data_IF_549538724312
#
_entry.id   IF_549538724312
#
_cell.length_a   1.000
_cell.length_b   1.000
_cell.length_c   1.000
_cell.angle_alpha   90.00
_cell.angle_beta   90.00
_cell.angle_gamma   90.00
#
_symmetry.space_group_name_H-M   'P 1'
#
loop_
_entity.id
_entity.type
_entity.pdbx_description
1 polymer ?
#
# COMPACT_ATOMS: atom_id res chain seq x y z
N UNK A 1 12.15 1.15 -49.46
CA UNK A 1 12.33 -0.49 -49.82
C UNK A 1 13.95 0.02 -49.03
N UNK A 2 13.96 -1.28 -47.22
CA UNK A 2 12.78 -1.82 -46.56
C UNK A 2 12.82 -1.61 -45.09
N UNK A 3 12.20 -1.54 -44.58
CA UNK A 3 12.75 -1.58 -42.78
C UNK A 3 12.69 -2.17 -42.59
N UNK A 4 13.73 -2.46 -41.88
CA UNK A 4 14.63 -3.75 -41.28
C UNK A 4 13.61 -4.49 -40.25
N UNK A 5 12.81 -5.35 -41.10
CA UNK A 5 11.94 -6.35 -39.67
C UNK A 5 12.69 -6.02 -38.55
N UNK A 6 11.99 -5.99 -36.86
CA UNK A 6 13.12 -6.25 -35.54
C UNK A 6 12.53 -7.72 -36.03
N UNK A 7 13.74 -8.33 -35.93
CA UNK A 7 13.30 -9.81 -35.99
C UNK A 7 12.90 -10.47 -34.41
N UNK A 8 11.47 -10.25 -34.12
CA UNK A 8 10.67 -10.89 -33.00
C UNK A 8 10.92 -12.78 -33.04
N UNK A 9 11.56 -13.06 -32.28
CA UNK A 9 11.58 -14.57 -32.01
C UNK A 9 10.54 -15.07 -30.60
N UNK A 10 9.70 -15.62 -31.19
CA UNK A 10 8.61 -15.83 -30.72
C UNK A 10 8.95 -17.43 -29.82
N UNK A 11 9.29 -17.97 -28.81
CA UNK A 11 9.42 -18.85 -28.44
C UNK A 11 8.06 -19.30 -27.56
N UNK A 12 7.64 -20.65 -28.11
CA UNK A 12 6.16 -21.08 -27.16
C UNK A 12 7.45 -21.79 -26.30
N UNK A 13 6.71 -21.84 -25.11
CA UNK A 13 6.57 -22.87 -23.15
C UNK A 13 5.99 -23.69 -23.79
N UNK A 14 6.30 -25.45 -23.92
CA UNK A 14 5.70 -26.25 -23.81
C UNK A 14 5.57 -26.56 -22.16
N UNK A 15 3.97 -25.94 -21.84
CA UNK A 15 3.28 -26.25 -20.89
C UNK A 15 1.73 -25.80 -20.63
N UNK A 16 1.14 -26.53 -20.16
CA UNK A 16 -0.33 -26.69 -20.44
C UNK A 16 -1.28 -25.08 -20.39
N UNK A 17 -0.78 -23.93 -20.54
CA UNK A 17 -0.78 -22.46 -20.54
C UNK A 17 -0.45 -21.42 -21.59
N UNK A 18 -0.97 -20.90 -22.45
CA UNK A 18 -0.29 -20.32 -23.71
C UNK A 18 0.14 -19.09 -23.44
N UNK A 19 1.50 -19.27 -22.55
CA UNK A 19 2.08 -18.10 -22.76
C UNK A 19 3.17 -17.67 -23.84
N UNK A 20 3.10 -17.09 -23.97
CA UNK A 20 4.06 -16.04 -25.21
C UNK A 20 5.55 -15.68 -24.51
N UNK A 21 6.54 -15.57 -25.25
CA UNK A 21 7.51 -14.91 -24.43
C UNK A 21 7.76 -14.02 -25.95
N UNK A 22 8.02 -12.90 -26.03
CA UNK A 22 8.22 -11.99 -26.83
C UNK A 22 9.76 -11.47 -27.02
N UNK A 23 10.76 -12.20 -27.97
CA UNK A 23 12.21 -11.48 -27.29
C UNK A 23 12.13 -11.05 -28.70
N UNK A 24 12.41 -9.57 -28.56
CA UNK A 24 13.14 -8.42 -29.40
C UNK A 24 14.52 -7.88 -28.94
N UNK A 25 15.07 -8.31 -30.13
CA UNK A 25 16.96 -7.57 -30.61
C UNK A 25 16.69 -6.45 -30.87
N UNK A 26 17.04 -5.22 -30.31
CA UNK A 26 17.74 -4.09 -30.97
C UNK A 26 19.10 -4.05 -31.35
N UNK A 27 19.61 -4.37 -32.57
CA UNK A 27 20.44 -3.96 -33.43
C UNK A 27 21.31 -2.27 -33.87
N UNK A 28 21.02 -1.69 -32.65
CA UNK A 28 21.91 -0.73 -32.99
C UNK A 28 23.28 -0.59 -33.30
N UNK A 29 23.83 -0.64 -34.82
CA UNK A 29 24.74 -0.97 -35.21
C UNK A 29 24.91 0.36 -36.14
N UNK A 30 25.64 1.24 -35.11
CA UNK A 30 25.94 2.32 -35.77
C UNK A 30 26.70 3.23 -34.62
N UNK A 31 28.26 2.38 -34.26
CA UNK A 31 29.97 3.13 -34.29
C UNK A 31 30.68 2.59 -34.83
N UNK A 32 31.19 3.12 -35.95
CA UNK A 32 32.99 3.28 -36.08
C UNK A 32 33.78 4.42 -35.40
N UNK A 33 33.94 3.51 -34.04
CA UNK A 33 34.97 3.91 -33.35
C UNK A 33 35.73 3.28 -32.25
N UNK A 34 37.33 3.27 -32.46
CA UNK A 34 37.69 2.51 -31.20
C UNK A 34 37.75 2.98 -30.13
N UNK A 35 36.99 2.83 -28.86
CA UNK A 35 37.61 2.84 -27.27
C UNK A 35 36.68 2.01 -26.55
N UNK A 36 37.88 0.97 -25.80
CA UNK A 36 37.44 -0.14 -25.08
C UNK A 36 36.66 0.27 -23.87
N UNK A 37 36.15 1.53 -23.68
CA UNK A 37 35.19 1.90 -22.18
C UNK A 37 33.63 2.08 -22.87
N UNK A 38 33.04 1.97 -23.96
CA UNK A 38 31.66 2.33 -24.39
C UNK A 38 30.96 1.82 -24.80
N UNK A 39 31.26 0.01 -24.94
CA UNK A 39 29.89 -1.14 -25.02
C UNK A 39 29.08 -1.01 -23.88
N UNK A 40 27.96 -0.26 -24.53
CA UNK A 40 26.93 -0.03 -24.28
C UNK A 40 26.25 -1.59 -24.11
N UNK A 41 25.36 -2.34 -22.89
CA UNK A 41 25.45 -3.46 -22.18
C UNK A 41 24.54 -4.28 -23.25
N UNK A 42 24.28 -4.93 -23.99
CA UNK A 42 23.11 -5.44 -24.98
C UNK A 42 22.03 -5.89 -24.17
N UNK A 43 20.94 -5.45 -23.81
CA UNK A 43 19.91 -6.17 -22.75
C UNK A 43 18.76 -6.79 -23.62
N UNK A 44 18.13 -8.04 -23.58
CA UNK A 44 17.16 -8.35 -23.94
C UNK A 44 16.35 -7.64 -22.93
N UNK A 45 15.21 -7.34 -22.88
CA UNK A 45 13.75 -6.66 -22.95
C UNK A 45 12.75 -7.92 -23.13
N UNK A 46 12.33 -8.32 -21.67
CA UNK A 46 11.67 -9.63 -21.58
C UNK A 46 10.56 -8.84 -20.90
N UNK A 47 9.03 -9.05 -21.42
CA UNK A 47 7.88 -8.68 -21.07
C UNK A 47 7.28 -10.10 -20.85
N UNK A 48 6.44 -9.79 -19.70
CA UNK A 48 5.88 -10.83 -18.63
C UNK A 48 4.73 -10.57 -18.60
N UNK A 49 3.77 -11.24 -18.94
CA UNK A 49 2.31 -10.56 -18.09
C UNK A 49 2.23 -11.85 -16.84
N UNK A 50 1.79 -11.08 -16.48
CA UNK A 50 1.37 -11.46 -14.87
C UNK A 50 2.87 -11.56 -14.22
N UNK A 51 3.62 -10.93 -13.62
CA UNK A 51 4.78 -11.10 -13.11
C UNK A 51 4.73 -12.09 -12.17
N UNK A 52 3.83 -12.06 -10.97
CA UNK A 52 3.48 -12.57 -10.09
C UNK A 52 3.53 -14.04 -9.82
N UNK A 53 2.44 -14.15 -11.09
CA UNK A 53 2.50 -16.05 -11.33
C UNK A 53 3.56 -16.77 -12.11
N UNK A 54 4.22 -15.83 -12.58
CA UNK A 54 5.29 -16.21 -14.00
C UNK A 54 7.11 -15.88 -13.13
N UNK A 55 6.67 -15.80 -11.86
CA UNK A 55 7.97 -15.80 -11.00
C UNK A 55 9.02 -17.02 -11.19
N UNK A 56 8.59 -18.23 -11.28
CA UNK A 56 9.49 -19.08 -11.17
C UNK A 56 10.54 -19.21 -12.79
N UNK A 57 10.04 -18.49 -14.03
CA UNK A 57 10.23 -18.28 -14.74
C UNK A 57 11.20 -17.17 -14.99
N UNK A 58 10.56 -16.00 -14.42
CA UNK A 58 11.50 -14.74 -14.03
C UNK A 58 12.92 -14.97 -13.75
N UNK A 59 12.85 -15.94 -12.82
CA UNK A 59 13.77 -16.31 -11.56
C UNK A 59 14.86 -17.07 -12.17
N UNK A 60 14.83 -17.87 -13.03
CA UNK A 60 15.33 -18.33 -14.31
C UNK A 60 16.14 -17.85 -15.54
N UNK A 61 15.12 -16.59 -15.87
CA UNK A 61 15.79 -15.67 -16.63
C UNK A 61 16.62 -14.85 -16.19
N UNK A 62 16.27 -14.64 -15.02
CA UNK A 62 17.28 -13.10 -14.33
C UNK A 62 18.59 -13.66 -13.30
N UNK A 63 18.66 -14.91 -13.19
CA UNK A 63 20.09 -15.61 -12.59
C UNK A 63 21.58 -15.44 -13.30
N UNK A 64 21.31 -14.91 -14.55
CA UNK A 64 22.41 -14.63 -14.87
C UNK A 64 22.58 -13.21 -15.51
N UNK A 65 22.12 -12.01 -14.89
CA UNK A 65 21.95 -10.63 -15.06
C UNK A 65 22.35 -10.35 -13.69
N UNK A 66 23.34 -8.83 -13.91
CA UNK A 66 23.15 -7.98 -12.88
C UNK A 66 22.16 -7.13 -13.36
N UNK A 67 21.42 -7.15 -12.18
CA UNK A 67 20.55 -5.39 -11.80
C UNK A 67 18.92 -5.90 -12.33
N UNK A 68 18.43 -7.19 -11.84
CA UNK A 68 17.02 -7.70 -11.81
C UNK A 68 16.56 -8.02 -10.49
N UNK A 69 15.93 -6.60 -10.16
CA UNK A 69 14.96 -6.61 -9.03
C UNK A 69 14.12 -8.00 -9.18
N UNK A 70 14.29 -9.00 -8.13
CA UNK A 70 13.27 -10.10 -7.62
C UNK A 70 13.07 -9.79 -6.45
N UNK A 71 11.80 -9.77 -5.82
CA UNK A 71 11.46 -10.04 -4.26
C UNK A 71 12.15 -11.33 -3.98
N UNK A 72 12.93 -11.36 -2.70
CA UNK A 72 13.05 -12.42 -1.96
C UNK A 72 11.96 -13.01 -1.61
N UNK A 73 11.88 -14.13 -1.11
CA UNK A 73 10.46 -15.33 -0.78
C UNK A 73 10.12 -14.81 -0.04
N UNK A 74 9.53 -13.69 0.09
CA UNK A 74 8.37 -13.36 0.96
C UNK A 74 6.73 -13.31 0.23
N UNK A 75 5.91 -13.88 0.96
CA UNK A 75 4.42 -14.61 0.24
C UNK A 75 3.38 -12.79 0.30
N UNK A 76 3.71 -11.77 0.51
CA UNK A 76 3.28 -10.61 0.69
C UNK A 76 2.63 -10.58 -0.97
N UNK A 77 1.01 -10.53 -1.53
CA UNK A 77 0.94 -10.01 -2.47
C UNK A 77 0.99 -8.62 -2.76
N UNK A 78 1.31 -7.96 -3.37
CA UNK A 78 1.57 -6.81 -4.31
C UNK A 78 0.78 -5.64 -4.10
N UNK A 79 -0.95 -6.03 -4.13
CA UNK A 79 -1.82 -5.40 -4.01
C UNK A 79 -2.46 -5.64 -2.08
N UNK A 80 -2.07 -6.28 -1.40
CA UNK A 80 -2.08 -6.26 -0.35
C UNK A 80 -0.96 -5.00 0.46
N UNK A 81 0.26 -5.07 -0.12
CA UNK A 81 1.43 -4.02 0.35
C UNK A 81 0.72 -2.85 0.03
N UNK A 82 -0.25 -2.78 -1.74
CA UNK A 82 -0.53 -1.65 -1.91
C UNK A 82 -1.88 -1.06 -0.81
N UNK A 83 -2.58 -2.17 0.13
CA UNK A 83 -3.88 -1.77 0.62
C UNK A 83 -3.00 -0.88 2.03
N UNK A 84 -2.11 -2.00 2.55
CA UNK A 84 -1.61 -1.54 3.37
C UNK A 84 -0.77 -0.49 3.37
N UNK A 85 -0.51 0.13 2.11
CA UNK A 85 -0.35 1.67 1.95
C UNK A 85 -0.90 2.59 2.29
N UNK A 86 -1.48 2.38 1.50
CA UNK A 86 -3.40 3.35 1.13
C UNK A 86 -3.75 3.58 2.95
N UNK A 87 -3.26 2.50 4.10
CA UNK A 87 -3.75 2.80 5.85
C UNK A 87 -2.75 3.69 5.63
N UNK A 88 -1.57 3.01 5.98
CA UNK A 88 0.03 3.14 7.31
C UNK A 88 0.70 4.11 6.58
N UNK A 89 0.87 3.98 4.96
CA UNK A 89 2.07 4.78 4.37
C UNK A 89 2.09 6.25 4.52
N UNK A 90 3.35 6.91 4.25
CA UNK A 90 3.41 8.23 4.29
C UNK A 90 4.49 8.34 2.70
N UNK A 91 3.86 9.14 1.83
CA UNK A 91 4.91 9.85 0.58
C UNK A 91 5.61 11.15 1.06
N UNK A 92 6.39 11.63 0.90
CA UNK A 92 6.81 13.12 0.96
C UNK A 92 8.09 13.24 0.83
N UNK A 93 8.75 14.35 1.21
CA UNK A 93 9.96 15.03 1.14
C UNK A 93 10.37 16.00 2.29
N UNK A 94 11.52 16.29 2.84
CA UNK A 94 11.91 17.27 3.76
C UNK A 94 13.07 17.90 3.12
N UNK A 95 12.61 19.42 3.34
CA UNK A 95 13.84 20.11 2.99
C UNK A 95 13.88 20.79 4.29
N UNK A 96 15.64 20.75 4.35
CA UNK A 96 16.50 21.50 5.51
C UNK A 96 17.40 22.22 5.40
N UNK A 97 18.10 23.33 6.19
CA UNK A 97 19.43 23.75 5.75
C UNK A 97 20.68 22.90 5.73
N UNK A 98 21.45 23.09 5.20
CA UNK A 98 22.36 22.71 4.40
C UNK A 98 23.45 23.81 4.22
N UNK A 99 24.53 24.35 4.83
CA UNK A 99 25.48 25.49 4.03
C UNK A 99 26.11 24.70 3.19
N UNK A 100 26.35 23.60 3.13
CA UNK A 100 27.63 22.70 2.60
C UNK A 100 27.31 22.77 1.25
N UNK A 101 25.44 23.22 0.82
CA UNK A 101 25.16 23.00 -0.54
C UNK A 101 24.99 24.36 -0.85
N UNK A 102 25.09 24.47 -2.47
CA UNK A 102 24.99 25.18 -3.05
C UNK A 102 24.09 26.73 -2.86
N UNK A 103 23.08 26.14 -3.11
CA UNK A 103 21.45 27.05 -2.33
C UNK A 103 21.36 26.94 -0.67
N UNK A 104 21.88 26.52 -0.02
CA UNK A 104 21.96 25.88 1.23
C UNK A 104 20.78 25.31 2.05
N UNK A 105 19.98 24.50 1.29
CA UNK A 105 18.80 23.75 1.13
C UNK A 105 19.42 22.38 0.61
N UNK A 106 18.29 21.30 1.81
CA UNK A 106 18.88 19.98 1.43
C UNK A 106 17.38 19.71 1.10
N UNK A 107 16.79 18.64 0.32
CA UNK A 107 15.91 18.12 -0.55
C UNK A 107 15.90 16.61 -0.06
N UNK A 108 15.12 15.97 0.95
CA UNK A 108 15.13 14.65 1.39
C UNK A 108 13.88 13.71 1.00
N UNK A 109 13.93 13.16 -0.08
CA UNK A 109 12.71 12.39 -0.43
C UNK A 109 12.07 11.52 0.83
N UNK A 110 11.19 10.58 0.82
CA UNK A 110 11.03 9.54 1.70
C UNK A 110 9.98 8.85 1.30
N UNK A 111 10.01 7.57 0.97
CA UNK A 111 8.52 6.39 1.66
C UNK A 111 8.45 6.37 3.13
N UNK A 112 7.87 6.43 3.76
CA UNK A 112 7.47 5.71 4.94
C UNK A 112 6.60 4.73 5.81
N UNK A 113 6.67 3.84 6.41
CA UNK A 113 5.42 3.23 6.93
C UNK A 113 6.28 3.61 8.54
N UNK A 114 5.40 3.68 9.51
CA UNK A 114 5.67 4.00 10.77
C UNK A 114 4.04 2.97 11.43
N UNK A 115 4.50 2.06 12.55
CA UNK A 115 3.91 1.09 13.17
C UNK A 115 4.09 1.25 14.41
N UNK A 116 3.30 0.36 15.00
CA UNK A 116 4.00 0.34 17.21
C UNK A 116 4.41 -1.06 16.67
N UNK A 117 5.70 -0.60 17.71
CA UNK A 117 6.81 -2.06 17.56
C UNK A 117 6.14 -3.83 17.60
N UNK A 118 5.01 -4.27 18.14
CA UNK A 118 3.85 -5.31 18.37
C UNK A 118 3.99 -5.75 16.83
N UNK A 119 4.30 -5.02 15.51
CA UNK A 119 3.92 -4.83 14.25
C UNK A 119 5.16 -5.02 13.47
N UNK A 120 6.34 -4.95 14.43
CA UNK A 120 7.57 -5.22 14.06
C UNK A 120 7.77 -6.14 12.66
N UNK A 121 6.98 -7.31 12.39
CA UNK A 121 7.12 -8.11 11.70
C UNK A 121 6.51 -7.74 10.22
N UNK A 122 5.96 -6.87 10.42
CA UNK A 122 5.04 -6.27 9.25
C UNK A 122 6.14 -5.47 8.22
N UNK A 123 6.22 -4.90 8.90
CA UNK A 123 7.86 -3.93 8.27
C UNK A 123 9.04 -4.92 7.88
N UNK A 124 9.37 -6.20 8.44
CA UNK A 124 10.30 -6.99 8.43
C UNK A 124 9.89 -7.66 7.14
N UNK A 125 8.55 -7.53 6.56
CA UNK A 125 8.35 -8.44 5.40
C UNK A 125 7.96 -7.11 4.48
N UNK A 126 7.90 -6.06 4.56
CA UNK A 126 7.87 -5.19 3.44
C UNK A 126 9.02 -5.06 3.04
N UNK A 127 10.34 -4.91 4.15
CA UNK A 127 11.39 -4.35 3.73
C UNK A 127 11.86 -5.77 2.74
N UNK A 128 11.70 -6.77 3.28
CA UNK A 128 11.84 -8.40 2.41
C UNK A 128 11.21 -8.45 0.60
N UNK A 129 10.37 -7.60 0.90
CA UNK A 129 9.54 -7.57 -0.27
C UNK A 129 9.99 -6.87 -1.09
N UNK A 130 10.04 -5.34 -0.73
CA UNK A 130 10.86 -4.58 -1.52
C UNK A 130 12.12 -4.39 -1.84
N UNK A 131 13.10 -5.29 -1.08
CA UNK A 131 14.73 -5.77 -1.03
C UNK A 131 15.30 -4.31 -0.76
N UNK A 132 14.85 -3.15 -0.25
CA UNK A 132 14.96 -1.96 -0.57
C UNK A 132 14.63 -1.36 1.28
N UNK A 133 15.62 -0.02 1.85
CA UNK A 133 15.21 0.30 3.14
C UNK A 133 15.22 0.16 4.12
N UNK A 134 15.17 1.10 5.36
CA UNK A 134 15.94 0.53 6.36
C UNK A 134 14.67 0.37 7.33
N UNK A 135 15.09 0.30 8.63
CA UNK A 135 13.71 -0.03 10.01
C UNK A 135 15.33 -0.09 11.07
N UNK A 136 13.99 1.75 11.84
CA UNK A 136 14.88 1.67 12.69
C UNK A 136 13.63 1.54 13.99
N UNK A 137 13.60 0.93 15.19
CA UNK A 137 12.75 0.85 16.07
C UNK A 137 12.92 1.45 17.55
N UNK A 138 12.18 1.83 18.09
CA UNK A 138 12.42 2.34 19.20
C UNK A 138 11.96 1.52 20.48
N UNK A 139 10.78 1.98 21.69
CA UNK A 139 10.19 1.50 22.32
C UNK A 139 9.09 0.75 22.03
N UNK A 140 8.14 1.94 21.75
CA UNK A 140 6.81 2.08 21.11
C UNK A 140 6.54 1.83 19.52
N UNK A 141 7.43 2.77 18.77
CA UNK A 141 7.27 3.07 17.31
C UNK A 141 8.43 2.01 16.62
N UNK A 142 8.07 1.34 15.16
CA UNK A 142 8.99 0.86 14.68
C UNK A 142 8.54 1.70 13.43
N UNK A 143 9.41 1.77 12.54
CA UNK A 143 9.58 3.03 11.25
C UNK A 143 10.24 2.08 10.06
N UNK A 144 10.16 1.88 9.14
CA UNK A 144 10.42 1.46 7.87
C UNK A 144 10.49 2.73 6.88
N UNK A 145 11.25 2.87 6.15
CA UNK A 145 11.71 4.07 5.27
C UNK A 145 12.85 3.72 4.12
N UNK A 146 12.51 4.09 3.26
CA UNK A 146 12.93 4.13 2.22
C UNK A 146 13.55 5.98 1.54
N UNK A 147 14.50 6.00 1.38
CA UNK A 147 14.71 7.80 1.45
C UNK A 147 16.18 7.37 0.71
N UNK A 148 16.74 6.72 -0.03
CA UNK A 148 17.79 7.02 -1.11
C UNK A 148 17.33 6.90 -2.74
N UNK A 149 17.22 8.19 -3.52
CA UNK A 149 16.40 8.32 -4.77
C UNK A 149 16.84 7.50 -5.73
N UNK A 150 17.91 6.35 -5.42
CA UNK A 150 17.71 5.11 -6.30
C UNK A 150 16.81 4.40 -6.06
N UNK A 151 17.13 4.16 -4.37
CA UNK A 151 15.74 2.77 -4.15
C UNK A 151 14.19 3.45 -4.49
N UNK A 152 13.66 4.72 -4.40
CA UNK A 152 12.70 4.82 -4.70
C UNK A 152 12.48 4.89 -5.99
N UNK A 153 13.37 5.46 -7.18
CA UNK A 153 13.34 4.95 -8.18
C UNK A 153 12.87 3.43 -8.92
N UNK A 154 13.62 2.84 -8.47
CA UNK A 154 13.67 1.53 -8.79
C UNK A 154 12.93 0.30 -8.05
N UNK A 155 12.43 0.61 -7.14
CA UNK A 155 11.33 -0.34 -6.09
C UNK A 155 10.41 0.21 -5.79
N UNK A 156 10.30 1.80 -5.43
CA UNK A 156 9.13 2.66 -4.91
C UNK A 156 8.30 2.75 -5.80
N UNK A 157 8.56 3.43 -7.06
CA UNK A 157 8.24 3.93 -7.57
C UNK A 157 7.44 2.90 -8.61
N UNK A 158 7.86 2.23 -9.40
CA UNK A 158 7.55 1.05 -10.09
C UNK A 158 6.24 0.25 -9.22
N UNK A 159 6.66 -0.10 -7.88
CA UNK A 159 5.41 -0.56 -7.31
C UNK A 159 3.91 0.31 -7.42
N UNK A 160 4.43 1.02 -7.01
CA UNK A 160 2.89 1.88 -6.85
C UNK A 160 2.33 2.42 -8.54
N UNK A 161 3.01 2.50 -9.54
CA UNK A 161 2.56 2.77 -10.92
C UNK A 161 1.82 1.25 -11.55
N UNK A 162 2.60 0.06 -10.79
CA UNK A 162 1.61 -1.28 -11.64
C UNK A 162 0.94 -1.70 -10.45
N UNK A 163 0.94 -1.00 -9.06
CA UNK A 163 -0.34 -1.39 -8.44
C UNK A 163 -0.85 -0.23 -7.50
N UNK A 164 -1.22 0.47 -8.32
CA UNK A 164 -2.22 1.76 -7.47
C UNK A 164 -2.57 2.35 -6.38
N UNK A 165 -2.82 2.75 -5.89
CA UNK A 165 -3.04 3.39 -4.53
C UNK A 165 -4.85 3.85 -4.89
N UNK A 166 -5.66 3.44 -4.03
CA UNK A 166 -6.98 3.90 -4.61
C UNK A 166 -7.71 4.93 -3.46
N UNK A 167 -6.96 5.30 -2.32
CA UNK A 167 -7.02 6.31 -1.41
C UNK A 167 -6.85 7.81 -2.06
N UNK A 168 -7.59 8.63 -1.38
CA UNK A 168 -6.65 10.23 -1.70
C UNK A 168 -4.98 10.76 -1.52
N UNK A 169 -4.80 9.17 -0.59
CA UNK A 169 -3.51 9.71 -0.81
C UNK A 169 -2.45 9.13 -2.28
N UNK A 170 -3.28 8.85 -3.31
CA UNK A 170 -2.80 8.55 -4.51
C UNK A 170 -2.38 9.73 -4.96
N UNK A 171 -3.33 10.61 -4.95
CA UNK A 171 -2.64 12.45 -5.28
C UNK A 171 -1.19 12.81 -4.37
N UNK A 172 -0.88 12.36 -3.28
CA UNK A 172 -0.02 12.38 -2.84
C UNK A 172 1.38 11.74 -3.30
N UNK A 173 1.04 10.50 -3.38
CA UNK A 173 2.11 9.76 -4.13
C UNK A 173 2.14 10.24 -5.55
N UNK A 174 1.43 10.85 -6.13
CA UNK A 174 1.36 11.75 -7.75
C UNK A 174 2.89 13.08 -7.58
N UNK A 175 2.01 13.90 -6.51
CA UNK A 175 2.96 14.80 -6.28
C UNK A 175 4.53 14.43 -5.86
N UNK A 176 4.52 13.49 -5.82
CA UNK A 176 5.98 12.84 -5.01
C UNK A 176 6.73 12.09 -5.72
N UNK A 177 5.75 11.48 -6.68
CA UNK A 177 6.71 10.86 -8.06
C UNK A 177 7.20 12.26 -8.92
N UNK A 178 6.41 13.35 -8.82
CA UNK A 178 6.69 14.82 -9.31
C UNK A 178 7.90 15.28 -8.66
N UNK A 179 8.41 15.34 -7.35
CA UNK A 179 9.35 15.57 -7.09
C UNK A 179 10.53 14.44 -7.00
N UNK A 180 10.03 13.03 -7.05
CA UNK A 180 11.46 12.36 -7.65
C UNK A 180 12.06 12.76 -8.92
N UNK A 181 11.21 12.94 -10.11
CA UNK A 181 11.41 13.25 -11.50
C UNK A 181 12.63 14.64 -11.34
N UNK A 182 12.15 16.02 -10.57
CA UNK A 182 13.07 16.68 -10.35
C UNK A 182 14.33 16.47 -9.61
N UNK A 183 14.31 15.75 -9.08
CA UNK A 183 15.41 15.45 -8.10
C UNK A 183 16.02 14.31 -8.83
N UNK A 184 15.83 13.49 -9.77
CA UNK A 184 16.53 13.09 -10.83
C UNK A 184 17.08 13.33 -11.78
N UNK A 185 16.40 14.53 -12.45
CA UNK A 185 17.01 15.29 -13.42
C UNK A 185 18.50 16.50 -12.98
N UNK A 186 18.16 16.82 -11.13
CA UNK A 186 18.80 17.45 -10.44
C UNK A 186 18.66 18.81 -10.13
N UNK A 187 17.30 19.04 -11.07
CA UNK A 187 16.58 20.33 -10.83
C UNK A 187 16.61 21.20 -9.66
N UNK A 188 16.69 20.44 -8.60
CA UNK A 188 16.95 20.53 -6.92
C UNK A 188 18.08 21.31 -6.54
N UNK A 189 19.42 21.56 -7.60
CA UNK A 189 20.34 22.24 -7.72
C UNK A 189 20.24 23.89 -8.09
N UNK A 190 19.06 23.79 -8.62
CA UNK A 190 18.80 25.16 -9.08
C UNK A 190 17.63 25.93 -8.12
N UNK A 191 17.41 27.42 -8.40
CA UNK A 191 16.61 28.23 -7.70
C UNK A 191 15.19 27.94 -8.48
N UNK A 192 15.04 27.46 -9.37
CA UNK A 192 14.04 27.44 -10.17
C UNK A 192 13.36 26.29 -9.81
N UNK A 193 13.67 24.95 -9.87
CA UNK A 193 13.67 23.83 -9.32
C UNK A 193 13.30 23.30 -8.28
N UNK A 194 14.35 24.10 -7.22
CA UNK A 194 13.80 24.29 -5.64
C UNK A 194 12.54 25.07 -5.49
N UNK A 195 12.25 26.16 -5.73
CA UNK A 195 11.01 26.85 -5.76
C UNK A 195 9.86 25.88 -6.95
N UNK A 196 10.09 25.17 -7.36
CA UNK A 196 9.19 23.97 -8.02
C UNK A 196 8.69 23.11 -7.16
N UNK A 197 9.67 22.57 -6.23
CA UNK A 197 9.52 21.60 -5.26
C UNK A 197 8.90 21.78 -4.23
N UNK A 198 9.23 23.56 -3.58
CA UNK A 198 8.05 24.35 -2.49
C UNK A 198 6.84 24.30 -2.90
N UNK A 199 6.89 24.44 -4.14
CA UNK A 199 5.08 24.22 -4.76
C UNK A 199 4.39 23.07 -4.65
N UNK A 200 4.83 22.23 -4.90
CA UNK A 200 4.50 20.79 -4.48
C UNK A 200 4.75 20.21 -3.31
N UNK A 201 5.42 20.16 -2.58
CA UNK A 201 5.50 20.57 -1.01
C UNK A 201 4.40 21.39 -0.48
N UNK A 202 3.89 22.61 -0.88
CA UNK A 202 2.94 23.23 -0.31
C UNK A 202 1.01 22.32 -1.04
N UNK A 203 1.05 20.99 -1.60
CA UNK A 203 0.07 20.64 -1.98
C UNK A 203 0.32 19.10 -1.20
N UNK A 204 1.47 18.92 -1.04
CA UNK A 204 1.52 17.39 -0.29
C UNK A 204 0.73 17.18 1.07
N UNK A 205 0.46 16.27 1.26
CA UNK A 205 -0.09 15.90 2.78
C UNK A 205 -1.21 17.50 3.55
N UNK A 206 -0.39 17.60 4.27
CA UNK A 206 -1.22 18.96 4.94
C UNK A 206 -0.48 20.14 4.26
N UNK A 207 0.41 20.04 3.08
CA UNK A 207 0.37 21.47 2.75
C UNK A 207 1.64 22.61 3.91
N UNK A 208 1.93 21.91 4.73
CA UNK A 208 2.25 23.01 5.23
C UNK A 208 3.79 23.33 5.39
N UNK A 209 4.24 24.77 4.47
CA UNK A 209 5.20 25.08 5.05
C UNK A 209 5.79 26.11 5.83
N UNK A 210 7.11 25.61 6.85
CA UNK A 210 7.52 26.58 8.02
C UNK A 210 7.58 28.01 7.55
N UNK A 211 7.75 28.89 8.63
CA UNK A 211 7.94 30.31 8.40
C UNK A 211 9.30 30.45 7.58
N UNK A 212 10.63 29.65 7.77
CA UNK A 212 11.85 29.28 7.10
C UNK A 212 12.15 29.69 5.74
N UNK A 213 10.65 28.38 5.49
CA UNK A 213 10.50 28.30 3.99
C UNK A 213 9.69 29.40 3.12
N UNK A 214 8.51 29.81 3.69
CA UNK A 214 7.65 31.00 3.63
C UNK A 214 8.35 32.39 3.24
N UNK A 215 9.67 32.78 4.28
CA UNK A 215 10.02 33.62 4.07
C UNK A 215 11.69 33.65 2.78
N UNK A 216 12.22 32.47 2.57
CA UNK A 216 12.83 32.29 1.63
C UNK A 216 12.51 32.20 0.12
N UNK A 217 11.23 31.64 0.28
CA UNK A 217 10.58 31.12 -1.16
C UNK A 217 8.94 32.24 -1.72
N UNK A 218 9.75 33.53 -2.14
CA UNK A 218 8.25 34.26 -2.43
C UNK A 218 7.18 33.52 -3.50
N UNK A 219 6.33 34.21 -3.67
CA UNK A 219 5.14 33.86 -4.16
C UNK A 219 5.13 32.11 -4.68
N UNK A 220 5.26 31.09 -3.88
CA UNK A 220 4.52 29.82 -3.85
C UNK A 220 3.71 30.10 -4.55
N UNK A 221 3.42 28.97 -5.52
CA UNK A 221 2.16 28.58 -6.65
C UNK A 221 2.02 27.19 -5.99
N UNK A 222 1.42 26.96 -5.55
CA UNK A 222 1.22 25.12 -5.00
C UNK A 222 0.39 24.79 -6.15
N UNK A 223 1.23 22.97 -6.09
CA UNK A 223 0.58 22.41 -7.65
C UNK A 223 -0.43 22.10 -7.13
N UNK A 224 -1.03 21.86 -8.71
CA UNK A 224 -2.55 21.31 -8.63
C UNK A 224 -2.78 20.17 -8.02
N UNK A 225 -3.52 19.38 -7.16
CA UNK A 225 -3.89 17.87 -7.23
C UNK A 225 -4.53 17.42 -7.83
N UNK A 226 -3.89 16.20 -8.59
CA UNK A 226 -4.68 15.39 -9.49
C UNK A 226 -5.86 15.20 -8.72
N UNK A 227 -6.66 14.90 -9.39
CA UNK A 227 -8.32 14.19 -8.60
C UNK A 227 -7.95 12.66 -9.19
N UNK A 228 -8.26 11.77 -8.06
CA UNK A 228 -7.95 10.56 -8.02
C UNK A 228 -9.32 9.22 -8.58
N UNK A 229 -9.31 8.73 -9.36
CA UNK A 229 -10.01 7.94 -9.99
C UNK A 229 -10.93 6.82 -8.94
N UNK A 230 -12.20 6.97 -9.10
CA UNK A 230 -12.84 5.25 -8.35
C UNK A 230 -12.16 4.34 -8.75
N UNK A 231 -12.12 2.84 -8.24
CA UNK A 231 -11.80 1.81 -8.62
C UNK A 231 -13.31 1.28 -8.83
N UNK A 232 -12.81 0.71 -10.47
CA UNK A 232 -13.94 0.10 -11.04
C UNK A 232 -14.31 -1.19 -10.16
N UNK A 233 -13.88 -2.02 -9.72
CA UNK A 233 -13.37 -2.95 -9.06
C UNK A 233 -12.23 -3.43 -7.50
N UNK A 234 -12.82 -3.68 -6.87
CA UNK A 234 -11.75 -3.63 -5.49
C UNK A 234 -10.96 -4.77 -5.62
N UNK A 235 -9.89 -4.89 -5.55
CA UNK A 235 -9.22 -6.21 -5.84
C UNK A 235 -9.03 -6.85 -3.66
N UNK A 236 -9.35 -7.63 -3.54
CA UNK A 236 -9.83 -8.67 -2.25
C UNK A 236 -8.42 -8.38 -1.62
N UNK A 237 -7.69 -8.80 -2.20
CA UNK A 237 -5.95 -8.58 -1.57
C UNK A 237 -5.84 -7.38 -1.00
N UNK A 238 -5.93 -6.30 -1.90
CA UNK A 238 -5.86 -4.61 -1.25
C UNK A 238 -6.82 -4.41 -0.48
N UNK A 239 -7.82 -5.44 -0.46
CA UNK A 239 -9.12 -4.48 0.53
C UNK A 239 -8.35 -5.55 2.28
N UNK A 240 -7.92 -6.43 2.21
CA UNK A 240 -7.29 -7.06 3.08
C UNK A 240 -6.32 -6.39 3.80
N UNK A 241 -5.24 -6.08 2.93
CA UNK A 241 -4.38 -5.19 3.50
C UNK A 241 -4.37 -3.85 3.94
N UNK A 242 -5.77 -3.21 3.02
CA UNK A 242 -6.35 -1.80 3.47
C UNK A 242 -6.70 -1.71 5.43
N UNK A 243 -7.23 -3.07 5.51
CA UNK A 243 -8.14 -3.38 6.63
C UNK A 243 -7.18 -4.22 7.68
N UNK A 244 -6.26 -4.44 7.24
CA UNK A 244 -4.89 -5.02 8.10
C UNK A 244 -4.01 -3.57 8.79
N UNK A 245 -4.08 -2.23 8.47
CA UNK A 245 -3.85 -1.15 8.87
C UNK A 245 -4.53 -0.68 9.80
N UNK A 246 -3.81 -0.05 10.97
CA UNK A 246 -4.29 0.63 12.45
C UNK A 246 -5.91 1.59 12.39
N UNK A 247 -6.67 1.30 13.13
CA UNK A 247 -8.15 1.97 13.30
C UNK A 247 -8.72 1.64 11.98
N UNK A 248 -8.84 0.51 11.52
CA UNK A 248 -9.24 -0.02 10.74
C UNK A 248 -10.10 -1.98 10.77
N UNK A 249 -10.87 -2.14 11.02
CA UNK A 249 -11.58 -3.29 11.04
C UNK A 249 -12.59 -3.72 12.48
N UNK A 250 -11.37 -4.59 13.06
CA UNK A 250 -12.21 -5.59 14.01
C UNK A 250 -12.05 -4.78 15.30
N UNK A 251 -11.65 -3.09 15.53
CA UNK A 251 -11.73 -2.62 16.39
C UNK A 251 -12.93 -2.17 16.94
N UNK A 252 -13.37 -2.45 18.25
CA UNK A 252 -15.10 -2.83 18.77
C UNK A 252 -15.83 -3.30 17.94
N UNK A 253 -15.39 -4.24 17.47
CA UNK A 253 -16.58 -5.23 16.66
C UNK A 253 -17.29 -6.56 17.28
N UNK A 254 -17.33 -5.99 18.88
CA UNK A 254 -18.52 -6.59 19.45
C UNK A 254 -19.07 -6.15 20.60
N UNK A 255 -20.22 -5.54 20.14
CA UNK A 255 -20.97 -4.70 21.36
C UNK A 255 -21.82 -6.03 22.35
N UNK A 256 -22.53 -5.30 23.47
CA UNK A 256 -23.52 -6.04 24.00
C UNK A 256 -23.73 -4.91 24.96
N UNK A 257 -25.30 -4.86 24.10
CA UNK A 257 -26.13 -3.87 24.86
C UNK A 257 -27.28 -4.96 25.59
N UNK A 258 -27.90 -3.76 27.20
CA UNK A 258 -29.23 -4.28 27.47
C UNK A 258 -30.39 -4.14 26.94
N UNK A 259 -30.54 -4.91 26.83
CA UNK A 259 -32.05 -5.20 26.29
C UNK A 259 -33.22 -6.29 26.85
N UNK A 260 -34.52 -5.53 27.48
CA UNK A 260 -35.72 -6.37 27.17
C UNK A 260 -36.14 -7.17 27.18
N UNK A 261 -35.88 -7.05 25.42
CA UNK A 261 -36.67 -8.22 24.58
C UNK A 261 -35.99 -9.13 24.57
N UNK A 262 -34.89 -9.28 25.01
CA UNK A 262 -33.74 -10.44 24.79
C UNK A 262 -33.87 -11.71 26.15
N UNK A 263 -34.20 -12.91 26.18
CA UNK A 263 -34.36 -13.57 27.31
C UNK A 263 -33.53 -13.55 28.14
N UNK A 264 -32.01 -13.00 27.49
CA UNK A 264 -30.55 -13.36 28.66
C UNK A 264 -30.59 -11.61 29.46
N UNK A 265 -31.03 -10.57 28.67
CA UNK A 265 -31.33 -9.20 29.31
C UNK A 265 -30.43 -8.42 28.07
N UNK A 266 -29.21 -9.26 27.65
CA UNK A 266 -28.85 -8.53 26.71
C UNK A 266 -28.63 -9.17 25.20
N UNK A 267 -28.24 -7.99 24.22
CA UNK A 267 -28.26 -8.46 22.60
C UNK A 267 -26.82 -8.19 22.55
N UNK A 268 -26.14 -8.85 21.57
CA UNK A 268 -25.03 -9.15 21.28
C UNK A 268 -24.96 -9.16 19.60
N UNK A 269 -24.31 -8.11 19.63
CA UNK A 269 -24.22 -7.37 17.89
C UNK A 269 -22.39 -7.45 17.77
N UNK A 270 -22.30 -8.27 16.26
CA UNK A 270 -20.78 -8.73 16.05
C UNK A 270 -20.98 -6.87 15.21
N UNK A 271 -19.73 -6.05 14.33
CA UNK A 271 -19.88 -4.84 13.50
C UNK A 271 -18.31 -5.51 12.75
N UNK A 272 -18.24 -5.30 11.70
CA UNK A 272 -16.96 -5.03 10.98
C UNK A 272 -17.03 -3.85 10.72
N UNK A 273 -15.91 -2.77 10.78
CA UNK A 273 -15.58 -1.36 10.77
C UNK A 273 -14.80 -0.71 9.98
N UNK A 274 -14.55 -0.42 8.88
CA UNK A 274 -13.81 0.59 8.74
C UNK A 274 -13.76 2.22 8.62
N UNK A 275 -12.92 3.09 9.23
CA UNK A 275 -12.82 4.35 9.40
C UNK A 275 -11.86 4.64 8.42
N UNK A 276 -12.50 5.99 8.08
CA UNK A 276 -11.34 6.43 7.33
C UNK A 276 -12.08 8.34 7.18
N UNK A 277 -11.10 9.15 6.96
CA UNK A 277 -11.10 10.62 6.51
C UNK A 277 -12.51 10.94 6.10
N UNK A 278 -13.29 11.61 5.72
CA UNK A 278 -14.37 11.85 5.03
C UNK A 278 -14.10 12.31 3.46
N UNK A 279 -12.45 12.68 3.17
CA UNK A 279 -12.19 12.78 1.65
C UNK A 279 -12.52 11.72 0.89
N UNK A 280 -12.07 10.23 1.62
CA UNK A 280 -12.56 9.19 0.53
C UNK A 280 -13.56 8.22 1.10
N UNK A 281 -14.76 9.31 1.57
CA UNK A 281 -16.13 9.08 1.42
C UNK A 281 -16.41 7.88 0.11
N UNK A 282 -16.27 8.48 -1.05
CA UNK A 282 -16.75 7.80 -2.04
C UNK A 282 -16.05 6.32 -2.36
N UNK A 283 -15.07 6.13 -2.34
CA UNK A 283 -14.47 4.85 -2.01
C UNK A 283 -14.76 3.87 -0.85
N UNK A 284 -15.37 4.46 0.53
CA UNK A 284 -15.76 3.56 1.23
C UNK A 284 -17.15 3.22 0.90
N UNK A 285 -18.23 4.64 -0.24
CA UNK A 285 -18.97 3.97 -0.33
C UNK A 285 -18.77 2.33 -1.64
N UNK A 286 -18.34 2.37 -2.57
CA UNK A 286 -17.46 1.22 -3.34
C UNK A 286 -17.09 0.22 -2.26
N UNK A 287 -17.10 -0.12 -1.14
CA UNK A 287 -17.17 -1.27 -0.14
C UNK A 287 -18.00 -1.55 0.07
N UNK A 288 -19.33 -0.92 0.24
CA UNK A 288 -20.67 -1.41 -0.13
C UNK A 288 -21.06 -2.45 -1.06
N UNK A 289 -20.85 -1.74 -2.63
CA UNK A 289 -20.79 -2.60 -3.76
C UNK A 289 -19.98 -3.84 -3.77
N UNK A 290 -18.66 -3.59 -3.09
CA UNK A 290 -17.97 -4.92 -3.28
C UNK A 290 -18.26 -5.97 -2.26
N UNK A 291 -18.64 -5.77 -1.20
CA UNK A 291 -19.29 -6.64 -0.10
C UNK A 291 -20.53 -7.24 -0.76
N UNK A 292 -21.24 -6.71 -1.12
CA UNK A 292 -22.82 -6.51 -1.36
C UNK A 292 -23.78 -6.22 -0.29
N UNK A 293 -22.87 -5.65 0.26
CA UNK A 293 -23.93 -4.86 1.32
C UNK A 293 -23.20 -3.77 2.56
N UNK A 294 -23.40 -3.43 3.68
CA UNK A 294 -23.55 -2.45 4.13
C UNK A 294 -23.95 -1.74 4.24
N UNK A 295 -23.12 -0.37 5.07
CA UNK A 295 -23.79 0.97 5.03
C UNK A 295 -22.60 2.03 5.58
N UNK A 296 -22.97 3.61 5.39
CA UNK A 296 -22.11 4.31 5.49
C UNK A 296 -22.56 5.19 6.78
N UNK A 297 -21.85 5.53 7.99
CA UNK A 297 -21.77 6.63 9.25
C UNK A 297 -21.27 7.70 8.87
N UNK A 298 -21.47 9.04 8.75
CA UNK A 298 -20.86 10.06 8.61
C UNK A 298 -21.02 10.66 10.07
N UNK A 299 -19.63 11.52 9.85
CA UNK A 299 -19.21 12.55 11.42
C UNK A 299 -18.58 13.50 10.29
N UNK A 300 -18.18 14.52 11.40
CA UNK A 300 -17.33 15.67 11.09
C UNK A 300 -16.10 14.88 10.80
N UNK A 301 -15.24 15.27 9.61
CA UNK A 301 -13.75 15.07 8.71
C UNK A 301 -13.91 13.17 8.79
N UNK A 302 -15.22 12.63 9.67
CA UNK A 302 -14.74 11.01 9.48
C UNK A 302 -16.11 10.01 8.38
N UNK A 303 -15.51 9.33 7.94
CA UNK A 303 -16.90 8.51 7.58
C UNK A 303 -16.40 7.01 7.95
N UNK A 304 -17.44 6.68 8.10
CA UNK A 304 -17.59 4.69 8.44
C UNK A 304 -18.00 4.06 7.68
N UNK A 305 -17.81 2.77 6.98
CA UNK A 305 -18.07 2.08 6.52
C UNK A 305 -18.36 0.83 7.68
N UNK A 306 -19.65 0.49 7.80
CA UNK A 306 -20.55 -0.09 8.90
C UNK A 306 -20.98 -1.60 7.95
N UNK A 307 -20.44 -3.24 8.76
CA UNK A 307 -20.88 -4.32 8.51
C UNK A 307 -21.72 -4.99 9.63
N UNK A 308 -23.03 -4.88 10.31
CA UNK A 308 -23.84 -5.74 11.17
C UNK A 308 -24.62 -6.58 10.91
N UNK A 309 -24.91 -6.94 9.48
CA UNK A 309 -25.71 -8.13 9.24
C UNK A 309 -24.98 -9.33 9.58
N UNK A 310 -25.19 -10.05 10.63
CA UNK A 310 -24.50 -11.74 10.22
C UNK A 310 -24.42 -12.36 9.16
N UNK A 311 -25.22 -12.54 8.65
CA UNK A 311 -25.09 -13.64 7.33
C UNK A 311 -23.96 -12.88 5.96
N UNK A 312 -24.52 -11.80 6.03
CA UNK A 312 -23.24 -10.72 5.41
C UNK A 312 -21.59 -11.09 6.38
N UNK A 313 -21.57 -11.26 7.53
CA UNK A 313 -20.56 -11.17 7.92
C UNK A 313 -19.77 -12.76 8.05
N UNK A 314 -20.72 -13.65 7.83
CA UNK A 314 -20.65 -15.11 8.29
C UNK A 314 -20.53 -15.79 6.46
N UNK A 315 -21.24 -15.39 5.34
CA UNK A 315 -21.30 -15.67 4.17
C UNK A 315 -20.32 -14.86 2.66
N UNK A 316 -19.58 -13.81 3.75
CA UNK A 316 -19.03 -13.06 2.56
C UNK A 316 -17.67 -12.65 3.22
N UNK A 317 -17.52 -11.83 4.51
CA UNK A 317 -16.84 -11.14 4.69
C UNK A 317 -15.68 -11.97 5.15
N UNK A 318 -16.29 -13.08 6.45
CA UNK A 318 -15.51 -13.87 6.80
C UNK A 318 -14.52 -14.83 5.61
N UNK A 319 -14.81 -15.38 4.85
CA UNK A 319 -14.56 -16.37 3.72
C UNK A 319 -13.44 -15.44 3.13
N UNK A 320 -14.04 -14.00 2.57
CA UNK A 320 -12.88 -13.01 2.40
C UNK A 320 -11.28 -13.12 2.80
N UNK A 321 -11.73 -12.96 3.80
CA UNK A 321 -10.40 -12.72 5.16
C UNK A 321 -9.72 -14.03 5.21
N UNK A 322 -10.46 -15.42 5.41
CA UNK A 322 -9.96 -16.74 5.17
C UNK A 322 -9.22 -16.94 3.94
N UNK A 323 -9.58 -16.40 3.00
CA UNK A 323 -9.08 -16.23 1.52
C UNK A 323 -7.68 -15.42 0.99
N UNK A 324 -7.98 -14.00 1.60
CA UNK A 324 -7.25 -12.93 1.45
C UNK A 324 -6.73 -12.54 3.19
N UNK A 325 -5.98 -13.08 3.71
CA UNK A 325 -5.47 -12.93 5.01
C UNK A 325 -5.13 -11.45 5.25
N UNK A 326 -6.02 -11.47 6.81
CA UNK A 326 -5.37 -10.28 7.28
C UNK A 326 -4.02 -10.36 7.98
N UNK A 327 -3.09 -9.62 7.96
CA UNK A 327 -1.18 -9.63 8.77
C UNK A 327 -1.41 -8.61 9.65
N UNK A 328 -0.37 -9.07 10.63
CA UNK A 328 -0.31 -8.22 11.84
C UNK A 328 -1.22 -9.26 12.61
N UNK A 329 -0.76 -8.16 14.15
CA UNK A 329 -1.66 -8.90 15.19
C UNK A 329 -3.24 -8.53 15.55
N UNK A 330 -3.43 -8.00 14.02
CA UNK A 330 -5.22 -7.59 13.99
C UNK A 330 -5.61 -9.15 13.37
N UNK A 331 -4.67 -9.91 13.12
CA UNK A 331 -5.04 -11.63 12.72
C UNK A 331 -5.86 -12.13 13.58
N UNK A 332 -5.31 -12.33 14.90
CA UNK A 332 -5.56 -12.55 16.26
C UNK A 332 -6.90 -12.07 16.46
N UNK A 333 -7.05 -10.63 16.05
CA UNK A 333 -8.38 -10.08 16.61
C UNK A 333 -9.73 -10.59 15.24
N UNK A 334 -9.22 -10.72 14.36
CA UNK A 334 -10.02 -11.80 13.11
C UNK A 334 -10.11 -13.31 13.75
N UNK A 335 -9.19 -13.87 13.89
CA UNK A 335 -9.88 -15.24 14.58
C UNK A 335 -10.67 -15.43 15.87
N UNK A 336 -10.18 -14.25 16.71
CA UNK A 336 -11.14 -14.34 17.89
C UNK A 336 -12.95 -13.88 17.18
N UNK A 337 -12.84 -12.66 16.17
CA UNK A 337 -13.72 -12.11 15.41
C UNK A 337 -14.75 -13.64 15.01
N UNK A 338 -14.20 -14.54 14.16
CA UNK A 338 -14.78 -15.64 13.66
C UNK A 338 -15.34 -16.57 14.77
N UNK A 339 -14.45 -16.89 16.00
CA UNK A 339 -15.26 -17.63 17.01
C UNK A 339 -16.47 -17.14 17.70
N UNK A 340 -16.23 -15.79 17.83
CA UNK A 340 -17.60 -14.99 17.83
C UNK A 340 -18.82 -15.19 16.81
N UNK A 341 -18.50 -14.84 15.63
CA UNK A 341 -19.35 -15.20 15.10
C UNK A 341 -20.02 -16.55 14.81
N UNK A 342 -19.47 -17.97 14.76
CA UNK A 342 -19.32 -18.99 15.27
C UNK A 342 -20.63 -19.09 16.47
N UNK A 343 -20.18 -18.81 17.56
CA UNK A 343 -21.05 -18.60 18.36
C UNK A 343 -22.51 -18.01 17.99
N UNK A 344 -22.30 -17.08 17.95
CA UNK A 344 -23.66 -15.86 16.98
C UNK A 344 -24.48 -16.84 15.99
N UNK A 345 -23.90 -18.06 15.05
CA UNK A 345 -24.78 -18.49 13.88
C UNK A 345 -25.23 -19.85 14.79
N UNK A 346 -24.93 -20.05 15.69
CA UNK A 346 -25.31 -21.40 16.00
C UNK A 346 -26.07 -20.77 17.35
N UNK A 347 -26.78 -19.69 17.39
CA UNK A 347 -27.47 -19.13 18.08
C UNK A 347 -27.20 -19.21 19.88
N UNK A 348 -25.76 -19.56 20.19
CA UNK A 348 -24.99 -20.17 21.90
C UNK A 348 -25.60 -19.04 22.39
N UNK A 349 -24.99 -17.56 21.85
CA UNK A 349 -25.03 -15.84 22.03
C UNK A 349 -26.60 -16.05 22.91
N UNK A 350 -27.73 -16.25 22.66
CA UNK A 350 -28.65 -16.32 23.41
C UNK A 350 -28.85 -17.40 24.38
N UNK A 351 -27.61 -17.63 24.86
CA UNK A 351 -27.70 -18.50 26.44
C UNK A 351 -26.84 -17.80 27.74
N UNK A 352 -27.07 -17.55 28.61
CA UNK A 352 -25.48 -17.11 29.71
C UNK A 352 -24.48 -17.89 29.38
N UNK A 353 -24.40 -19.14 29.31
CA UNK A 353 -23.34 -19.50 28.78
C UNK A 353 -22.48 -19.03 27.47
N UNK A 354 -23.10 -18.85 26.41
CA UNK A 354 -22.22 -18.58 25.18
C UNK A 354 -22.40 -17.24 25.50
N UNK A 355 -23.09 -16.43 25.92
CA UNK A 355 -22.42 -14.73 26.48
C UNK A 355 -21.46 -14.76 27.17
N UNK A 356 -21.26 -16.07 28.21
CA UNK A 356 -20.12 -15.53 29.20
C UNK A 356 -18.56 -16.09 28.50
N UNK A 357 -18.61 -16.97 27.21
CA UNK A 357 -17.63 -17.38 26.82
C UNK A 357 -17.45 -15.83 25.25
N UNK A 358 -18.91 -15.48 24.94
CA UNK A 358 -18.19 -14.30 24.01
C UNK A 358 -17.29 -12.96 24.90
N UNK A 359 -17.77 -12.72 25.99
CA UNK A 359 -17.34 -11.95 26.75
C UNK A 359 -16.18 -12.22 27.12
N UNK A 360 -15.26 -13.74 27.50
CA UNK A 360 -14.01 -14.06 27.59
C UNK A 360 -13.06 -14.04 26.96
N UNK A 361 -13.95 -14.20 25.22
CA UNK A 361 -13.13 -13.91 24.29
C UNK A 361 -12.74 -12.45 24.00
N UNK A 362 -14.07 -11.92 23.72
CA UNK A 362 -13.62 -10.24 24.20
C UNK A 362 -13.13 -9.48 24.74
N UNK A 363 -12.49 -10.09 26.12
CA UNK A 363 -11.83 -9.57 26.90
C UNK A 363 -10.19 -9.52 26.12
N UNK A 364 -10.19 -10.59 25.62
CA UNK A 364 -8.65 -10.45 25.29
C UNK A 364 -8.17 -9.99 23.31
N UNK A 365 -9.78 -9.04 23.05
CA UNK A 365 -9.66 -8.74 21.71
C UNK A 365 -9.06 -7.10 21.88
N UNK A 366 -8.01 -6.87 20.37
CA UNK A 366 -7.72 -5.06 20.57
C UNK A 366 -6.70 -4.46 21.28
N UNK A 367 -6.81 -3.62 21.97
CA UNK A 367 -5.94 -3.13 22.75
C UNK A 367 -6.10 -3.85 24.26
N UNK A 368 -7.21 -4.57 24.64
CA UNK A 368 -6.44 -5.67 25.66
C UNK A 368 -5.98 -6.49 25.61
N UNK A 369 -5.45 -7.20 24.08
CA UNK A 369 -4.37 -8.18 23.74
C UNK A 369 -3.08 -7.61 24.33
N UNK A 370 -2.70 -8.33 25.39
CA UNK A 370 -1.19 -8.57 25.72
C UNK A 370 -0.04 -8.60 24.84
#
# INVERSE_FOLDING_TARGET
>A
MFFSKKKITEVALNNNQNNTITITNSNNNNSNKNNDEDKIPLYTKVYIENPFNNRNLILKVSKNQKGVYSPTPNNLNPYWVTGFADAESCFGFRVRKNLKLKLGWEVIPYFSINLHTKDLSILLDIKKFFGVGNISSGKETAIYQVNSTKDLLNAIIPHFELYPLLTKKRADYLLFKSAIELIKQQEHKYIEGLHKLIGIKASLNKGILNEELNSYFNNIVPQERTSVPLPEVINPYWFAGFTSGDGIGFASSVEILKSSSHKIGYQVILKFLIIQHSRDLELLKCFISFLGGGFIKERTNISEYVVVKLSLITDKLIPLFQKHHIIGNKNNDFLDFCKIAELMNSNAHKTPEGLAKILEIKSGMNTKRK
#
